data_IF_562276820551
#
_entry.id   IF_562276820551
#
_cell.length_a   1.000
_cell.length_b   1.000
_cell.length_c   1.000
_cell.angle_alpha   90.00
_cell.angle_beta   90.00
_cell.angle_gamma   90.00
#
_symmetry.space_group_name_H-M   'P 1'
#
loop_
_entity.id
_entity.type
_entity.pdbx_description
1 polymer ?
#
# COMPACT_ATOMS: atom_id res chain seq x y z
N UNK A 1 -6.65 13.71 -8.04
CA UNK A 1 -6.01 13.29 -8.66
C UNK A 1 -5.84 11.72 -8.70
N UNK A 2 -4.12 11.56 -7.59
CA UNK A 2 -3.32 10.91 -7.74
C UNK A 2 -4.14 9.36 -6.98
N UNK A 3 -4.94 9.71 -5.99
CA UNK A 3 -5.30 9.08 -5.15
C UNK A 3 -7.04 8.03 -6.30
N UNK A 4 -7.33 8.60 -6.75
CA UNK A 4 -8.48 8.28 -7.76
C UNK A 4 -7.75 7.64 -8.85
N UNK A 5 -6.33 7.56 -9.24
CA UNK A 5 -5.58 6.94 -10.28
C UNK A 5 -5.46 5.34 -9.43
N UNK A 6 -5.07 5.77 -8.26
CA UNK A 6 -4.42 4.68 -7.20
C UNK A 6 -5.40 3.91 -6.90
N UNK A 7 -6.80 3.76 -6.62
CA UNK A 7 -7.72 2.88 -6.80
C UNK A 7 -8.47 2.13 -7.69
N UNK A 8 -8.27 3.23 -8.85
CA UNK A 8 -8.23 2.92 -10.37
C UNK A 8 -7.33 1.31 -10.44
N UNK A 9 -6.31 1.71 -10.23
CA UNK A 9 -5.02 0.39 -10.47
C UNK A 9 -5.75 -0.73 -9.67
N UNK A 10 -5.81 -0.45 -8.36
CA UNK A 10 -6.28 -1.46 -7.16
C UNK A 10 -7.50 -2.17 -7.94
N UNK A 11 -8.36 -1.16 -8.11
CA UNK A 11 -9.28 -2.50 -8.94
C UNK A 11 -9.22 -3.00 -9.96
N UNK A 12 -8.32 -2.15 -10.72
CA UNK A 12 -7.95 -3.07 -12.03
C UNK A 12 -6.96 -4.28 -11.38
N UNK A 13 -5.79 -4.47 -10.64
CA UNK A 13 -5.42 -5.76 -10.41
C UNK A 13 -6.51 -6.35 -9.40
N UNK A 14 -7.22 -6.30 -9.02
CA UNK A 14 -8.34 -7.16 -7.96
C UNK A 14 -9.19 -7.62 -9.43
N UNK A 15 -9.28 -6.98 -10.17
CA UNK A 15 -10.24 -7.96 -11.58
C UNK A 15 -8.72 -9.09 -11.99
N UNK A 16 -8.11 -8.68 -12.05
CA UNK A 16 -7.05 -9.89 -12.54
C UNK A 16 -7.11 -10.73 -11.91
N UNK A 17 -6.93 -10.92 -10.63
CA UNK A 17 -7.19 -11.59 -9.42
C UNK A 17 -8.56 -12.25 -9.51
N UNK A 18 -9.56 -11.88 -10.23
CA UNK A 18 -10.50 -12.57 -10.43
C UNK A 18 -10.77 -13.07 -11.66
N UNK A 19 -10.05 -13.19 -12.37
CA UNK A 19 -9.92 -13.59 -13.93
C UNK A 19 -10.57 -12.95 -15.20
N UNK A 20 -9.97 -11.80 -14.77
CA UNK A 20 -10.08 -10.76 -16.11
C UNK A 20 -9.17 -10.80 -16.89
N UNK A 21 -9.30 -10.60 -18.63
CA UNK A 21 -8.20 -10.80 -18.86
C UNK A 21 -7.35 -9.75 -19.10
N UNK A 22 -6.61 -8.75 -18.28
CA UNK A 22 -6.04 -7.99 -17.87
C UNK A 22 -4.24 -8.60 -17.55
N UNK A 23 -3.41 -8.04 -18.10
CA UNK A 23 -1.95 -8.29 -17.80
C UNK A 23 -1.80 -7.78 -15.86
N UNK A 24 -2.09 -9.12 -15.04
CA UNK A 24 -1.93 -8.52 -13.35
C UNK A 24 -0.14 -8.66 -13.35
N UNK A 25 0.21 -8.72 -14.09
CA UNK A 25 1.81 -8.06 -13.99
C UNK A 25 1.52 -6.48 -13.97
N UNK A 26 1.21 -5.88 -15.23
CA UNK A 26 1.01 -4.40 -15.57
C UNK A 26 0.43 -3.79 -14.14
N UNK A 27 -0.78 -4.57 -13.60
CA UNK A 27 -1.62 -4.01 -12.68
C UNK A 27 -0.91 -3.95 -11.32
N UNK A 28 -0.20 -4.48 -11.45
CA UNK A 28 0.73 -5.01 -9.86
C UNK A 28 1.67 -3.70 -9.63
N UNK A 29 2.07 -3.40 -11.08
CA UNK A 29 3.31 -2.55 -11.31
C UNK A 29 2.97 -0.88 -11.13
N UNK A 30 1.69 -0.73 -11.94
CA UNK A 30 0.66 0.22 -11.54
C UNK A 30 0.44 0.81 -10.29
N UNK A 31 0.00 -0.24 -9.82
CA UNK A 31 -0.19 -0.06 -7.96
C UNK A 31 0.95 0.13 -7.60
N UNK A 32 2.16 -0.47 -7.58
CA UNK A 32 2.84 -0.01 -6.94
C UNK A 32 3.90 1.57 -7.42
N UNK A 33 3.84 1.76 -8.69
CA UNK A 33 4.31 3.06 -9.13
C UNK A 33 3.13 4.33 -8.48
N UNK A 34 2.16 4.04 -8.60
CA UNK A 34 1.19 5.37 -8.15
C UNK A 34 1.19 4.80 -6.62
N UNK A 35 1.64 3.99 -5.78
CA UNK A 35 1.85 3.60 -4.17
C UNK A 35 2.99 4.75 -3.65
N UNK A 36 4.18 4.08 -4.34
CA UNK A 36 4.99 4.76 -4.02
C UNK A 36 4.89 6.68 -4.36
N UNK A 37 4.46 7.07 -6.11
CA UNK A 37 4.68 8.35 -5.81
C UNK A 37 3.77 9.32 -5.12
N UNK A 38 2.10 8.03 -4.03
CA UNK A 38 1.65 9.21 -3.16
C UNK A 38 2.78 9.14 -1.51
N UNK A 39 3.70 8.22 -1.36
CA UNK A 39 4.35 8.21 -0.41
C UNK A 39 5.09 9.45 -0.47
N UNK A 40 5.91 9.37 -1.80
CA UNK A 40 6.75 10.30 -1.93
C UNK A 40 6.45 11.76 -1.95
N UNK A 41 5.34 12.13 -2.31
CA UNK A 41 4.43 13.35 -1.68
C UNK A 41 4.01 13.53 -0.34
N UNK A 42 3.50 12.00 0.54
CA UNK A 42 3.08 12.28 1.88
C UNK A 42 4.63 12.48 2.84
N UNK A 43 5.66 12.10 1.86
CA UNK A 43 6.87 12.40 2.85
C UNK A 43 7.23 13.73 2.50
N UNK A 44 7.01 14.97 1.58
CA UNK A 44 7.46 16.02 0.99
C UNK A 44 6.13 17.00 2.20
N UNK A 45 5.12 16.77 2.15
CA UNK A 45 4.07 16.80 2.87
C UNK A 45 4.90 16.89 4.98
N UNK A 46 5.06 15.61 4.84
CA UNK A 46 4.95 15.29 6.47
C UNK A 46 6.43 14.60 6.56
N UNK A 47 7.86 15.03 6.78
CA UNK A 47 8.67 14.61 6.45
C UNK A 47 9.12 13.45 7.89
N UNK A 48 8.34 13.70 9.01
CA UNK A 48 7.99 12.91 10.28
C UNK A 48 7.33 11.14 9.61
N UNK A 49 6.71 11.71 9.01
CA UNK A 49 5.86 9.85 8.22
C UNK A 49 6.65 8.38 8.43
N UNK A 50 7.86 8.31 8.76
CA UNK A 50 9.35 7.62 8.42
C UNK A 50 8.94 7.08 10.11
N UNK A 51 8.99 8.25 11.04
CA UNK A 51 9.08 8.20 12.41
C UNK A 51 8.33 7.74 13.47
N UNK A 52 7.18 7.25 12.47
CA UNK A 52 6.08 6.64 12.89
C UNK A 52 5.73 5.08 12.84
N UNK A 53 5.13 4.63 13.28
CA UNK A 53 4.93 2.82 13.05
C UNK A 53 3.88 2.92 11.62
N UNK A 54 3.32 3.63 11.37
CA UNK A 54 2.35 3.99 9.77
C UNK A 54 3.57 4.15 8.72
N UNK A 55 4.56 4.34 9.54
CA UNK A 55 6.17 4.47 7.99
C UNK A 55 6.44 2.98 7.71
N UNK A 56 6.63 2.30 8.46
CA UNK A 56 6.98 0.82 8.32
C UNK A 56 6.05 -0.05 7.96
N UNK A 57 4.76 0.02 8.46
CA UNK A 57 3.64 -0.62 7.43
C UNK A 57 3.17 -0.38 5.85
N UNK A 58 3.59 1.25 5.98
CA UNK A 58 3.61 1.69 4.53
C UNK A 58 4.16 0.58 3.75
N UNK A 59 5.81 1.05 3.83
CA UNK A 59 6.74 -0.07 3.22
C UNK A 59 6.48 -1.26 3.50
N UNK A 60 5.69 -1.92 4.65
CA UNK A 60 5.60 -3.82 3.96
C UNK A 60 4.92 -3.63 3.48
N UNK A 61 3.95 -2.67 3.22
CA UNK A 61 2.53 -2.35 1.82
C UNK A 61 3.27 -2.73 0.69
N UNK A 62 4.57 -1.53 0.72
CA UNK A 62 4.97 -1.30 -0.39
C UNK A 62 5.35 -2.81 -0.69
N UNK A 63 6.32 -3.34 -0.55
CA UNK A 63 7.11 -5.16 -0.68
C UNK A 63 6.35 -5.97 -0.80
N UNK A 64 4.84 -6.00 -0.45
CA UNK A 64 4.08 -6.76 -1.29
C UNK A 64 3.70 -6.79 -2.10
N UNK A 65 3.24 -5.62 -2.63
CA UNK A 65 2.86 -5.21 -4.07
C UNK A 65 3.86 -5.20 -5.01
N UNK A 66 5.41 -4.95 -4.57
CA UNK A 66 6.44 -5.24 -5.43
C UNK A 66 6.60 -6.80 -5.26
N UNK A 67 6.22 -7.50 -4.71
CA UNK A 67 6.65 -9.34 -4.50
C UNK A 67 5.30 -9.69 -5.88
N UNK A 68 3.41 -9.07 -5.55
CA UNK A 68 2.89 -9.06 -6.64
C UNK A 68 3.09 -9.16 -7.76
N UNK A 69 4.59 -8.47 -8.04
CA UNK A 69 4.35 -8.01 -9.57
C UNK A 69 5.85 -9.07 -10.15
N UNK A 70 6.51 -9.52 -9.08
CA UNK A 70 7.86 -10.70 -9.82
C UNK A 70 7.33 -12.02 -9.25
N UNK A 71 5.77 -12.37 -8.56
CA UNK A 71 5.52 -13.89 -8.11
C UNK A 71 3.96 -13.99 -9.13
N UNK A 72 3.70 -14.33 -10.17
CA UNK A 72 2.50 -14.54 -10.06
C UNK A 72 1.48 -16.01 -10.14
N UNK A 73 2.18 -16.16 -9.34
CA UNK A 73 1.68 -17.64 -8.82
C UNK A 73 0.41 -17.14 -6.82
N UNK A 74 1.53 -16.14 -6.71
CA UNK A 74 1.65 -15.80 -4.97
C UNK A 74 0.04 -14.63 -5.43
N UNK A 75 0.18 -13.80 -6.65
CA UNK A 75 -0.44 -12.88 -6.63
C UNK A 75 -2.30 -12.59 -5.99
N UNK A 76 -2.84 -13.32 -6.21
CA UNK A 76 -4.02 -13.58 -5.55
C UNK A 76 -3.67 -14.00 -4.11
N UNK A 77 -3.13 -14.29 -3.58
CA UNK A 77 -2.68 -14.62 -1.89
C UNK A 77 -2.41 -13.10 -0.98
N UNK A 78 -1.76 -12.83 -2.07
CA UNK A 78 -0.62 -11.72 -1.75
C UNK A 78 -1.88 -10.62 -1.40
N UNK A 79 -2.81 -10.26 -2.47
CA UNK A 79 -4.19 -9.44 -2.84
C UNK A 79 -4.94 -9.28 -1.56
N UNK A 80 -5.47 -10.76 -1.24
CA UNK A 80 -6.22 -10.88 0.04
C UNK A 80 -5.24 -10.27 1.36
N UNK A 81 -4.05 -10.88 1.22
CA UNK A 81 -3.49 -10.31 2.48
C UNK A 81 -3.07 -9.17 2.56
N UNK A 82 -3.22 -8.20 1.14
CA UNK A 82 -3.02 -6.56 1.65
C UNK A 82 -4.14 -5.89 1.99
N UNK A 83 -5.77 -6.66 1.06
CA UNK A 83 -7.25 -6.00 1.65
C UNK A 83 -7.09 -6.51 2.98
N UNK A 84 -7.32 -7.69 3.76
CA UNK A 84 -7.41 -8.21 4.84
C UNK A 84 -6.17 -7.21 5.52
N UNK A 85 -5.26 -6.90 5.57
CA UNK A 85 -4.13 -6.31 6.48
C UNK A 85 -4.87 -4.81 6.22
N UNK A 86 -5.59 -3.82 5.52
CA UNK A 86 -5.97 -2.54 5.37
C UNK A 86 -7.30 -2.43 6.11
N UNK A 87 -8.43 -3.56 5.89
CA UNK A 87 -9.42 -3.73 6.77
C UNK A 87 -9.00 -3.34 8.23
N UNK A 88 -7.84 -4.71 8.67
CA UNK A 88 -7.53 -4.63 10.15
C UNK A 88 -6.72 -3.23 10.63
N UNK A 89 -6.41 -2.34 9.98
CA UNK A 89 -5.60 -1.20 10.20
C UNK A 89 -6.49 -0.47 9.79
N UNK A 90 -7.62 -0.18 8.92
CA UNK A 90 -8.81 1.00 9.10
C UNK A 90 -9.53 0.98 10.31
N UNK A 91 -9.70 -0.71 10.63
CA UNK A 91 -10.11 -0.75 12.08
C UNK A 91 -9.55 -0.20 13.85
N UNK A 92 -8.24 -0.66 12.94
CA UNK A 92 -7.26 -0.31 14.69
C UNK A 92 -7.67 0.73 14.92
N UNK A 93 -7.79 0.57 16.32
CA UNK A 93 -7.68 1.84 17.06
C UNK A 93 -7.11 3.01 17.07
N UNK A 94 -7.27 4.24 16.81
CA UNK A 94 -6.18 5.60 17.09
C UNK A 94 -4.77 5.31 17.72
N UNK A 95 -5.21 4.59 18.59
CA UNK A 95 -3.85 4.70 19.92
C UNK A 95 -2.71 4.39 19.02
N UNK A 96 -2.73 3.38 17.85
CA UNK A 96 -1.56 2.39 17.14
C UNK A 96 -1.08 3.57 15.78
N UNK A 97 -1.96 4.55 15.21
CA UNK A 97 -1.76 4.99 14.35
C UNK A 97 -0.36 6.25 14.97
N UNK A 98 -1.07 6.63 15.99
CA UNK A 98 0.06 7.74 16.55
C UNK A 98 0.88 7.92 17.34
N UNK A 99 1.52 5.96 17.88
CA UNK A 99 1.94 6.20 18.95
C UNK A 99 3.78 6.27 18.57
N UNK A 100 3.99 7.84 18.72
CA UNK A 100 5.26 8.35 18.05
C UNK A 100 6.30 8.04 19.54
N UNK A 101 7.03 7.36 19.50
CA UNK A 101 8.45 7.18 19.81
C UNK A 101 9.18 7.79 19.94
N UNK A 102 9.08 8.78 19.69
CA UNK A 102 10.18 9.73 19.83
C UNK A 102 9.38 10.81 20.02
N UNK A 103 9.71 11.40 21.69
CA UNK A 103 9.24 13.05 22.10
C UNK A 103 10.58 13.67 21.81
N UNK A 104 11.19 14.23 20.95
CA UNK A 104 12.17 14.67 20.47
C UNK A 104 11.72 16.18 20.66
N UNK A 105 11.97 16.78 21.58
CA UNK A 105 12.16 17.83 22.51
C UNK A 105 11.76 19.10 21.23
N UNK A 106 10.31 20.16 21.71
CA UNK A 106 10.15 21.54 21.22
C UNK A 106 10.06 21.99 22.26
#
# INVERSE_FOLDING_TARGET
MLRGVHLATVIALGATVLGAPLDGRHQAIAVLVTGIAMVALDLRAKPHLFAEWAGIALIAKLAVVGWMAADAALRPLLYWLIVGWSVLFAHAPASFRHRVWWHGRR
#
